data_IF_859534581570
#
_entry.id   IF_859534581570
#
_cell.length_a   1.000
_cell.length_b   1.000
_cell.length_c   1.000
_cell.angle_alpha   90.00
_cell.angle_beta   90.00
_cell.angle_gamma   90.00
#
_symmetry.space_group_name_H-M   'P 1'
#
loop_
_entity.id
_entity.type
_entity.pdbx_description
1 polymer ?
#
# COMPACT_ATOMS: atom_id res chain seq x y z
N UNK A 1 -4.26 -23.24 6.95
CA UNK A 1 -4.81 -23.67 8.19
C UNK A 1 -5.05 -22.71 8.73
N UNK A 2 -6.14 -22.05 9.57
CA UNK A 2 -7.28 -21.23 10.23
C UNK A 2 -7.30 -21.03 11.17
N UNK A 3 -6.37 -21.73 12.15
CA UNK A 3 -6.74 -21.90 13.60
C UNK A 3 -5.64 -22.36 14.22
N UNK A 4 -5.05 -22.37 15.48
CA UNK A 4 -4.71 -23.62 16.31
C UNK A 4 -4.09 -23.45 17.20
N UNK A 5 -4.20 -24.56 17.84
CA UNK A 5 -4.64 -24.97 19.26
C UNK A 5 -3.15 -25.94 19.81
N UNK A 6 -2.44 -26.07 20.55
CA UNK A 6 -0.91 -26.91 21.20
C UNK A 6 -1.24 -26.68 22.64
N UNK A 7 -1.00 -28.12 23.24
CA UNK A 7 -1.52 -28.19 24.70
C UNK A 7 0.19 -28.21 25.11
N UNK A 8 1.21 -28.05 24.67
CA UNK A 8 2.49 -28.24 24.71
C UNK A 8 3.30 -27.21 24.40
N UNK A 9 4.59 -26.48 24.84
CA UNK A 9 5.36 -25.81 24.48
C UNK A 9 6.09 -26.25 23.36
N UNK A 10 7.25 -25.50 22.57
CA UNK A 10 7.97 -26.31 21.66
C UNK A 10 9.05 -26.15 21.99
N UNK A 11 9.82 -25.47 23.24
CA UNK A 11 10.93 -25.01 23.96
C UNK A 11 11.81 -24.13 22.92
N UNK A 12 11.12 -23.37 22.31
CA UNK A 12 11.89 -22.22 21.68
C UNK A 12 11.77 -20.80 22.15
N UNK A 13 11.80 -21.23 23.84
CA UNK A 13 11.83 -20.04 24.59
C UNK A 13 10.58 -19.28 25.06
N UNK A 14 9.37 -19.29 24.71
CA UNK A 14 8.16 -18.73 25.10
C UNK A 14 7.83 -19.69 26.67
N UNK A 15 8.29 -20.83 26.45
CA UNK A 15 7.59 -22.03 27.65
C UNK A 15 5.98 -21.73 27.92
N UNK A 16 5.32 -22.05 27.13
CA UNK A 16 3.72 -22.13 27.12
C UNK A 16 3.56 -22.75 25.90
N UNK A 17 2.33 -23.33 26.24
CA UNK A 17 1.68 -23.75 24.88
C UNK A 17 0.66 -22.77 24.07
N UNK A 18 0.33 -22.88 22.53
CA UNK A 18 0.27 -22.44 22.33
C UNK A 18 -1.72 -22.21 22.38
N UNK A 19 -2.11 -21.86 23.99
CA UNK A 19 -3.51 -22.21 23.91
C UNK A 19 -4.26 -21.45 24.31
N UNK A 20 -4.71 -20.53 23.57
CA UNK A 20 -5.69 -19.02 24.07
C UNK A 20 -6.86 -19.73 24.45
N UNK A 21 -7.44 -18.39 25.35
CA UNK A 21 -8.61 -18.33 25.76
C UNK A 21 -9.22 -17.21 26.16
N UNK A 22 -10.65 -17.20 26.02
CA UNK A 22 -11.51 -16.26 26.46
C UNK A 22 -12.44 -16.77 27.34
N UNK A 23 -12.94 -15.83 28.43
CA UNK A 23 -14.37 -16.29 29.32
C UNK A 23 -13.83 -17.74 29.95
N UNK A 24 -12.62 -17.97 29.93
CA UNK A 24 -12.50 -19.56 30.27
C UNK A 24 -12.89 -20.56 29.39
N UNK A 25 -13.29 -20.55 27.88
CA UNK A 25 -13.26 -21.62 26.87
C UNK A 25 -12.09 -20.97 25.78
N UNK A 26 -11.89 -22.05 25.02
CA UNK A 26 -11.49 -21.68 23.98
C UNK A 26 -10.85 -20.91 23.11
N UNK A 27 -10.40 -20.08 22.64
CA UNK A 27 -10.48 -18.81 21.64
C UNK A 27 -11.23 -19.48 20.38
N UNK A 28 -12.12 -18.30 19.70
CA UNK A 28 -13.10 -18.11 18.78
C UNK A 28 -12.52 -17.09 18.21
N UNK A 29 -12.08 -17.87 16.73
CA UNK A 29 -11.79 -16.95 15.46
C UNK A 29 -12.66 -16.48 15.02
N UNK A 30 -13.04 -15.30 14.09
CA UNK A 30 -13.76 -15.46 12.86
C UNK A 30 -12.94 -14.42 11.52
N UNK A 31 -12.97 -15.26 10.36
CA UNK A 31 -12.32 -14.74 9.16
C UNK A 31 -13.13 -14.95 7.99
N UNK A 32 -12.62 -14.84 6.58
CA UNK A 32 -13.12 -14.85 5.48
C UNK A 32 -12.61 -15.26 4.58
N UNK A 33 -12.95 -16.31 3.83
CA UNK A 33 -11.84 -16.83 2.11
C UNK A 33 -12.31 -16.10 1.23
N UNK A 34 -11.64 -15.73 0.11
CA UNK A 34 -12.19 -15.48 -0.90
C UNK A 34 -11.66 -16.43 -2.07
N UNK A 35 -12.90 -16.95 -2.77
CA UNK A 35 -11.96 -18.06 -3.88
C UNK A 35 -13.13 -17.67 -5.35
N UNK A 36 -11.83 -17.06 -5.85
CA UNK A 36 -11.98 -16.64 -7.38
C UNK A 36 -11.53 -17.53 -8.35
N UNK A 37 -12.10 -17.41 -9.38
CA UNK A 37 -11.84 -18.77 -10.38
C UNK A 37 -12.32 -17.78 -11.69
N UNK A 38 -10.30 -17.40 -12.54
CA UNK A 38 -10.62 -16.82 -13.38
C UNK A 38 -9.40 -17.30 -14.38
N UNK A 39 -9.37 -17.09 -16.08
CA UNK A 39 -8.44 -17.65 -16.92
C UNK A 39 -6.93 -17.30 -16.17
N UNK A 40 -6.01 -18.06 -16.83
CA UNK A 40 -4.75 -17.01 -16.06
C UNK A 40 -4.22 -15.76 -16.63
N UNK A 41 -4.62 -15.93 -18.19
CA UNK A 41 -4.42 -14.52 -18.54
C UNK A 41 -4.78 -13.22 -17.75
N UNK A 42 -6.04 -13.51 -17.07
CA UNK A 42 -6.82 -12.44 -16.18
C UNK A 42 -6.81 -12.31 -14.64
N UNK A 43 -6.10 -13.41 -14.64
CA UNK A 43 -6.15 -13.94 -12.50
C UNK A 43 -5.40 -13.21 -12.08
N UNK A 44 -4.03 -12.87 -12.24
CA UNK A 44 -3.30 -11.68 -11.77
C UNK A 44 -3.72 -10.84 -11.35
N UNK A 45 -4.48 -9.97 -12.55
CA UNK A 45 -5.23 -8.55 -12.72
C UNK A 45 -6.16 -8.46 -11.74
N UNK A 46 -7.08 -9.85 -11.27
CA UNK A 46 -8.22 -9.88 -10.81
C UNK A 46 -7.55 -10.00 -8.65
N UNK A 47 -6.81 -10.59 -8.66
CA UNK A 47 -6.05 -10.82 -7.78
C UNK A 47 -5.55 -9.85 -7.08
N UNK A 48 -4.30 -8.70 -7.76
CA UNK A 48 -3.97 -7.35 -7.39
C UNK A 48 -4.26 -6.70 -6.87
N UNK A 49 -5.75 -6.43 -7.72
CA UNK A 49 -6.68 -5.46 -7.84
C UNK A 49 -8.12 -5.86 -6.37
N UNK A 50 -8.12 -7.23 -6.60
CA UNK A 50 -8.59 -7.57 -5.37
C UNK A 50 -8.58 -7.74 -4.10
N UNK A 51 -7.26 -8.49 -3.70
CA UNK A 51 -6.53 -7.94 -2.75
C UNK A 51 -6.50 -6.98 -1.96
N UNK A 52 -5.95 -5.89 -3.12
CA UNK A 52 -5.51 -4.50 -2.75
C UNK A 52 -6.79 -3.94 -1.80
N UNK A 53 -8.37 -3.96 -2.46
CA UNK A 53 -9.42 -3.86 -2.18
C UNK A 53 -9.95 -4.44 -0.98
N UNK A 54 -9.43 -5.70 -0.73
CA UNK A 54 -10.01 -6.68 0.92
C UNK A 54 -8.81 -5.97 1.71
N UNK A 55 -7.94 -5.82 1.61
CA UNK A 55 -6.99 -5.10 2.68
C UNK A 55 -6.83 -3.89 2.93
N UNK A 56 -7.42 -2.80 2.05
CA UNK A 56 -7.85 -1.08 2.29
C UNK A 56 -9.42 -1.15 2.00
N UNK A 57 -10.38 -2.08 3.29
CA UNK A 57 -11.92 -2.24 3.01
C UNK A 57 -12.06 -0.71 3.46
N UNK A 58 -13.44 -0.37 2.64
CA UNK A 58 -13.56 1.38 2.81
C UNK A 58 -14.17 1.31 4.81
N UNK A 59 -13.78 2.11 5.63
CA UNK A 59 -13.97 2.09 6.60
C UNK A 59 -15.39 3.26 6.76
N UNK A 60 -17.07 2.32 7.10
CA UNK A 60 -17.75 2.69 7.62
C UNK A 60 -17.71 3.70 8.80
N UNK A 61 -18.08 4.82 8.96
CA UNK A 61 -18.67 5.75 9.93
C UNK A 61 -19.74 6.05 10.05
N UNK A 62 -20.13 6.43 11.36
CA UNK A 62 -21.93 6.49 11.22
C UNK A 62 -22.28 7.77 12.23
N UNK A 63 -22.79 8.42 12.63
CA UNK A 63 -23.35 9.60 13.17
C UNK A 63 -24.89 9.44 13.42
N UNK A 64 -24.82 10.46 14.54
CA UNK A 64 -26.65 9.92 14.89
C UNK A 64 -26.79 11.70 15.10
N UNK A 65 -27.46 11.94 13.75
CA UNK A 65 -27.94 13.47 13.52
C UNK A 65 -29.06 13.91 14.38
N UNK A 66 -29.13 15.08 15.22
CA UNK A 66 -30.81 15.60 15.67
C UNK A 66 -31.31 16.17 14.56
N UNK A 67 -30.83 16.13 13.24
CA UNK A 67 -31.48 17.21 12.40
C UNK A 67 -31.85 15.79 11.35
N UNK A 68 -32.88 16.26 10.14
CA UNK A 68 -33.11 15.75 8.80
C UNK A 68 -31.57 15.31 8.26
N UNK A 69 -31.83 14.29 7.43
CA UNK A 69 -30.40 13.69 6.68
C UNK A 69 -30.13 15.33 5.52
N UNK A 70 -31.08 15.69 4.85
CA UNK A 70 -31.60 17.02 4.12
C UNK A 70 -30.06 18.06 4.67
N UNK A 71 -30.49 18.44 6.20
CA UNK A 71 -30.30 19.66 6.80
C UNK A 71 -28.55 19.36 7.42
N UNK A 72 -28.42 17.74 7.51
CA UNK A 72 -27.08 16.79 8.06
C UNK A 72 -26.15 17.39 6.49
N UNK A 73 -26.78 16.64 5.37
CA UNK A 73 -25.78 16.68 4.56
C UNK A 73 -25.68 18.15 3.98
N UNK A 74 -26.19 19.21 4.08
CA UNK A 74 -25.93 20.62 3.67
C UNK A 74 -24.85 21.39 4.72
N UNK A 75 -24.46 21.17 5.90
CA UNK A 75 -24.00 21.22 6.83
C UNK A 75 -22.37 20.77 6.64
N UNK A 76 -22.16 19.88 6.93
CA UNK A 76 -21.09 18.88 6.86
C UNK A 76 -20.76 17.97 5.70
N UNK A 77 -19.31 17.75 4.97
CA UNK A 77 -19.22 16.85 4.29
C UNK A 77 -18.90 15.48 4.77
N UNK A 78 -19.63 14.37 3.64
CA UNK A 78 -20.13 13.05 4.13
C UNK A 78 -18.82 12.06 3.68
N UNK A 79 -17.83 12.48 2.52
CA UNK A 79 -16.78 11.84 2.12
C UNK A 79 -15.55 13.14 1.21
N UNK A 80 -14.31 12.51 1.98
CA UNK A 80 -13.48 13.33 1.54
C UNK A 80 -12.18 12.54 1.04
N UNK A 81 -11.60 12.92 0.15
CA UNK A 81 -10.36 12.60 -0.24
C UNK A 81 -9.38 13.10 -0.86
N UNK A 82 -7.72 12.90 0.04
CA UNK A 82 -6.85 13.69 -0.73
C UNK A 82 -6.34 13.65 -2.68
N UNK A 83 -7.04 12.65 -3.13
CA UNK A 83 -6.69 12.56 -4.33
C UNK A 83 -8.28 12.93 -5.25
N UNK A 84 -7.74 13.88 -6.24
CA UNK A 84 -8.92 14.61 -6.89
C UNK A 84 -8.67 14.11 -8.29
N UNK A 85 -8.59 12.52 -8.64
CA UNK A 85 -9.09 11.70 -9.34
C UNK A 85 -8.53 10.30 -9.11
N UNK A 86 -8.86 9.61 -9.84
CA UNK A 86 -8.30 8.00 -9.55
C UNK A 86 -6.96 7.74 -10.19
N UNK A 87 -5.72 7.09 -9.51
CA UNK A 87 -4.48 6.46 -10.17
C UNK A 87 -4.73 5.39 -11.05
N UNK A 88 -4.22 5.41 -11.88
CA UNK A 88 -3.83 4.38 -13.32
C UNK A 88 -4.33 2.75 -12.30
N UNK A 89 -4.63 1.89 -12.58
CA UNK A 89 -4.98 0.53 -11.74
C UNK A 89 -3.44 -0.15 -11.56
N UNK A 90 -2.14 -0.58 -12.11
CA UNK A 90 -1.07 -0.66 -12.11
C UNK A 90 -0.44 0.41 -10.98
N UNK A 91 -0.98 1.62 -10.28
CA UNK A 91 -0.41 2.49 -9.51
C UNK A 91 -1.36 2.46 -8.43
N UNK A 92 -0.23 2.18 -6.96
CA UNK A 92 -1.67 1.87 -5.56
C UNK A 92 -0.15 3.43 -4.67
N UNK A 93 -1.23 4.31 -4.13
CA UNK A 93 -1.15 4.86 -3.40
C UNK A 93 -0.69 4.23 -1.97
N UNK A 94 0.30 4.22 -1.48
CA UNK A 94 0.85 2.90 -0.15
C UNK A 94 0.78 3.97 1.20
N UNK A 95 1.07 5.10 0.98
CA UNK A 95 1.57 6.33 1.95
C UNK A 95 1.29 7.40 1.62
N UNK A 96 0.27 7.62 2.23
CA UNK A 96 0.18 9.38 2.02
C UNK A 96 -0.06 9.62 3.90
N UNK A 97 0.89 10.77 4.28
CA UNK A 97 1.53 11.04 5.65
C UNK A 97 1.96 12.19 5.41
N UNK A 98 0.81 13.37 6.54
CA UNK A 98 1.54 14.76 6.81
C UNK A 98 2.35 14.69 7.90
N UNK A 99 3.72 15.22 7.31
CA UNK A 99 4.39 15.47 8.71
C UNK A 99 5.07 16.32 9.48
N UNK A 100 4.10 17.52 8.53
CA UNK A 100 3.53 18.96 9.15
C UNK A 100 2.92 19.64 8.66
N UNK A 101 2.39 20.94 9.06
CA UNK A 101 1.78 21.55 7.72
C UNK A 101 1.54 22.19 6.24
N UNK A 102 2.58 22.29 5.60
CA UNK A 102 3.08 22.06 4.75
C UNK A 102 4.10 20.79 4.05
N UNK A 103 4.49 19.61 4.63
CA UNK A 103 5.01 18.79 3.88
C UNK A 103 4.48 17.22 4.12
N UNK A 104 4.87 16.60 3.10
CA UNK A 104 3.44 15.18 2.90
C UNK A 104 4.92 14.21 2.72
N UNK A 105 5.00 13.04 3.16
CA UNK A 105 5.86 12.14 3.04
C UNK A 105 4.44 11.09 1.83
N UNK A 106 4.94 10.78 0.65
CA UNK A 106 3.90 10.19 -0.56
C UNK A 106 4.65 8.85 -0.70
N UNK A 107 4.15 7.68 -0.57
CA UNK A 107 4.90 6.07 -1.38
C UNK A 107 3.51 5.52 -2.65
N UNK A 108 3.97 5.55 -3.52
CA UNK A 108 3.34 5.34 -4.61
C UNK A 108 4.14 3.82 -5.12
N UNK A 109 3.34 2.63 -5.57
CA UNK A 109 4.05 1.68 -5.91
C UNK A 109 3.31 0.91 -7.31
N UNK A 110 3.96 0.57 -7.99
CA UNK A 110 3.64 -0.73 -8.83
C UNK A 110 3.58 -2.25 -8.67
N UNK A 111 2.22 -2.22 -7.95
CA UNK A 111 1.59 -3.57 -8.12
C UNK A 111 1.74 -4.63 -8.79
N UNK A 112 2.00 -4.61 -9.93
CA UNK A 112 1.86 -5.64 -10.96
C UNK A 112 3.38 -5.98 -10.96
N UNK A 113 3.57 -7.25 -11.25
CA UNK A 113 5.06 -7.88 -11.99
C UNK A 113 4.98 -8.11 -13.19
N UNK A 114 6.28 -8.27 -13.37
CA UNK A 114 7.01 -8.39 -14.70
C UNK A 114 5.82 -9.76 -15.45
N UNK A 115 5.07 -9.58 -16.52
CA UNK A 115 4.35 -10.53 -17.37
C UNK A 115 3.11 -11.09 -16.65
N UNK A 116 2.60 -9.99 -15.72
CA UNK A 116 1.15 -10.74 -15.03
C UNK A 116 0.35 -10.07 -15.78
N UNK A 117 0.10 -8.77 -16.65
CA UNK A 117 -0.76 -8.48 -17.08
C UNK A 117 -0.33 -7.83 -18.31
N UNK A 118 -1.10 -7.86 -19.82
CA UNK A 118 -0.88 -7.41 -21.07
C UNK A 118 -0.31 -5.88 -20.97
N UNK A 119 -1.06 -5.04 -20.16
CA UNK A 119 -1.67 -3.99 -20.00
C UNK A 119 -0.94 -3.44 -18.97
N UNK A 120 -1.22 -3.80 -17.46
CA UNK A 120 -0.89 -3.42 -16.50
C UNK A 120 0.10 -3.96 -16.10
N UNK A 121 1.23 -4.52 -16.17
CA UNK A 121 2.71 -4.69 -16.00
C UNK A 121 3.49 -3.88 -16.92
N UNK A 122 2.84 -2.95 -17.59
CA UNK A 122 4.15 -1.99 -18.51
C UNK A 122 4.16 -0.69 -17.47
N UNK A 123 5.64 -0.19 -17.72
CA UNK A 123 5.97 1.03 -17.30
C UNK A 123 4.86 2.47 -17.42
N UNK A 124 4.44 3.05 -15.74
CA UNK A 124 3.68 4.07 -16.72
C UNK A 124 4.14 5.71 -15.40
N UNK A 125 3.54 6.45 -16.25
CA UNK A 125 4.01 8.14 -15.84
C UNK A 125 2.33 8.31 -15.03
N UNK A 126 2.95 9.13 -13.80
CA UNK A 126 1.97 9.89 -12.92
C UNK A 126 2.04 11.21 -12.74
N UNK A 127 0.82 12.18 -12.88
CA UNK A 127 1.49 13.49 -12.31
C UNK A 127 1.01 13.60 -10.93
N UNK A 128 2.24 13.69 -9.72
CA UNK A 128 1.69 13.80 -8.57
C UNK A 128 1.18 15.18 -8.30
N UNK A 129 1.40 16.23 -8.89
CA UNK A 129 0.55 17.80 -8.74
C UNK A 129 -1.02 17.45 -9.29
N UNK A 130 -1.27 16.70 -10.24
CA UNK A 130 -2.78 16.54 -10.90
C UNK A 130 -3.71 15.51 -9.72
N UNK A 131 -2.91 14.49 -8.84
CA UNK A 131 -3.62 13.90 -7.69
C UNK A 131 -3.69 14.58 -6.77
N UNK A 132 -2.77 14.95 -6.12
CA UNK A 132 -3.04 16.12 -4.95
C UNK A 132 -3.43 17.29 -5.44
N UNK A 133 -4.04 17.98 -5.97
CA UNK A 133 -3.95 19.10 -6.06
C UNK A 133 -5.21 20.30 -4.93
N UNK A 134 -5.84 18.56 -4.46
CA UNK A 134 -6.99 19.28 -3.20
C UNK A 134 -6.33 19.35 -2.22
N UNK A 135 -5.07 19.04 -1.77
CA UNK A 135 -4.00 19.46 -0.81
C UNK A 135 -3.43 20.56 -0.85
N UNK A 136 -2.50 20.92 -2.42
CA UNK A 136 -2.49 22.68 -2.78
C UNK A 136 -1.64 22.35 -4.05
N UNK A 137 -0.34 23.18 -3.90
CA UNK A 137 0.72 23.27 -4.85
C UNK A 137 1.98 22.80 -4.58
N UNK A 138 1.91 21.44 -5.16
CA UNK A 138 3.51 21.06 -5.05
C UNK A 138 4.49 21.98 -5.25
N UNK A 139 5.50 22.75 -4.65
CA UNK A 139 6.74 23.54 -4.88
C UNK A 139 7.78 22.94 -4.58
N UNK A 140 7.94 21.91 -4.43
CA UNK A 140 9.29 20.97 -4.00
C UNK A 140 9.27 19.69 -3.68
N UNK A 141 9.51 18.59 -4.60
CA UNK A 141 9.74 16.94 -4.36
C UNK A 141 11.02 16.92 -4.30
N UNK A 142 11.63 15.71 -2.97
CA UNK A 142 12.81 15.36 -3.04
C UNK A 142 12.36 13.31 -2.89
N UNK A 143 13.01 12.65 -4.07
CA UNK A 143 12.76 11.50 -3.82
C UNK A 143 13.90 11.05 -2.84
N UNK A 144 13.07 9.93 -2.14
CA UNK A 144 14.00 9.26 -1.03
C UNK A 144 13.77 7.62 -0.80
N UNK A 145 15.04 7.25 0.01
CA UNK A 145 14.93 5.69 0.08
C UNK A 145 13.43 5.21 0.62
N UNK A 146 13.24 4.20 0.58
CA UNK A 146 11.97 3.23 0.94
C UNK A 146 11.77 3.99 2.71
N UNK A 147 13.02 4.02 3.54
CA UNK A 147 12.97 4.55 4.43
C UNK A 147 12.93 6.14 5.24
N UNK A 148 12.45 6.73 3.91
CA UNK A 148 12.20 8.05 4.06
C UNK A 148 13.67 9.18 4.86
N UNK A 149 14.55 8.54 4.80
CA UNK A 149 15.41 9.25 5.83
C UNK A 149 17.63 9.84 5.14
N UNK A 150 17.03 8.86 3.86
CA UNK A 150 17.89 9.60 2.73
C UNK A 150 17.55 9.94 1.64
N UNK A 151 17.90 10.79 0.80
CA UNK A 151 17.79 11.61 -0.33
C UNK A 151 18.24 10.06 -1.32
N UNK A 152 17.62 9.62 -2.52
CA UNK A 152 17.90 8.87 -3.07
C UNK A 152 19.51 8.78 -4.25
N UNK A 153 19.17 10.14 -4.36
CA UNK A 153 20.99 10.62 -5.37
C UNK A 153 22.03 10.31 -4.35
N UNK A 154 21.91 10.49 -3.17
CA UNK A 154 22.91 9.53 -2.13
C UNK A 154 23.06 8.44 -2.02
N UNK A 155 22.01 7.30 -2.30
CA UNK A 155 22.33 5.96 -2.03
C UNK A 155 23.46 5.63 -3.23
N UNK A 156 24.18 4.61 -2.25
CA UNK A 156 25.18 3.84 -2.83
C UNK A 156 25.30 2.52 -2.27
N UNK A 157 24.92 1.85 -3.91
CA UNK A 157 24.80 0.60 -3.78
C UNK A 157 26.10 -0.84 -3.73
N UNK A 158 26.70 -1.49 -2.65
CA UNK A 158 27.41 -2.20 -2.99
C UNK A 158 27.63 -2.79 -4.51
N UNK A 159 28.76 -3.35 -5.14
CA UNK A 159 28.69 -3.71 -6.42
C UNK A 159 29.29 -5.41 -6.12
N UNK A 160 28.70 -5.97 -6.24
CA UNK A 160 28.65 -7.60 -6.34
C UNK A 160 28.86 -8.27 -7.33
N UNK A 161 29.85 -8.86 -8.06
CA UNK A 161 29.89 -10.05 -8.83
C UNK A 161 29.71 -11.68 -8.16
N UNK A 162 29.19 -12.11 -8.62
CA UNK A 162 28.80 -13.23 -8.53
C UNK A 162 29.18 -14.53 -9.12
N UNK A 163 29.61 -15.97 -8.57
CA UNK A 163 29.83 -16.54 -9.34
C UNK A 163 29.79 -17.14 -10.55
N UNK A 164 28.85 -16.83 -10.95
CA UNK A 164 28.45 -16.80 -12.54
C UNK A 164 28.57 -15.86 -13.41
N UNK A 165 29.25 -14.95 -12.93
CA UNK A 165 30.13 -13.26 -13.17
C UNK A 165 29.09 -12.39 -14.05
N UNK A 166 27.35 -12.66 -13.17
CA UNK A 166 27.09 -11.31 -12.89
C UNK A 166 27.36 -10.36 -12.07
N UNK A 167 27.22 -9.19 -12.53
CA UNK A 167 26.96 -7.77 -11.60
C UNK A 167 25.76 -7.17 -10.97
N UNK A 168 25.93 -6.88 -10.19
CA UNK A 168 24.32 -5.92 -9.72
C UNK A 168 25.13 -4.56 -9.82
N UNK A 169 25.98 -4.12 -10.56
CA UNK A 169 26.19 -2.94 -10.85
C UNK A 169 25.18 -2.47 -11.79
N UNK A 170 24.59 -1.28 -11.34
CA UNK A 170 22.99 -0.63 -12.25
C UNK A 170 23.97 0.75 -12.49
N UNK A 171 23.60 0.99 -13.88
CA UNK A 171 23.79 2.26 -14.16
C UNK A 171 22.70 3.54 -13.56
N UNK A 172 22.76 3.92 -12.37
CA UNK A 172 21.23 4.87 -12.03
C UNK A 172 21.38 6.13 -13.07
N UNK A 173 20.27 6.42 -13.74
CA UNK A 173 19.87 6.90 -14.39
C UNK A 173 20.52 8.62 -13.75
N UNK A 174 21.36 9.42 -14.19
CA UNK A 174 22.26 10.31 -14.15
C UNK A 174 21.14 11.59 -14.31
N UNK A 175 19.75 11.09 -14.99
CA UNK A 175 19.53 12.67 -15.56
C UNK A 175 18.27 12.39 -15.49
N UNK A 176 16.97 12.62 -14.25
CA UNK A 176 15.99 12.97 -14.48
C UNK A 176 15.55 14.39 -13.32
N UNK A 177 16.81 14.72 -12.72
CA UNK A 177 16.77 16.43 -11.82
C UNK A 177 17.76 17.34 -12.79
N UNK A 178 17.48 17.53 -14.04
CA UNK A 178 18.51 18.70 -14.47
C UNK A 178 17.34 19.16 -15.44
N UNK A 179 16.53 20.29 -15.07
CA UNK A 179 15.66 21.20 -15.41
C UNK A 179 14.85 21.89 -14.34
N UNK A 180 15.48 22.98 -14.10
CA UNK A 180 14.89 24.28 -13.55
C UNK A 180 15.19 24.48 -12.06
#
# INVERSE_FOLDING_TARGET
MVHRRIAHDDSLGINEPLNETAFGEGLVVRGKHFLILESPENSSRIHRVGAQQLFMHPIATYALPQTSYANYSKAYHQTWSALSESMPLNVHLLTLDQLNPKQFLIRVEHYFELNEDDIYSHPVEVDLQAFFKSLGTITDLTELTLGANMPLSQLHRLDWRTTDKESSHIDMPSEFYSNQ
#
